data_IF_444934155255
#
_entry.id   IF_444934155255
#
_cell.length_a   1.000
_cell.length_b   1.000
_cell.length_c   1.000
_cell.angle_alpha   90.00
_cell.angle_beta   90.00
_cell.angle_gamma   90.00
#
_symmetry.space_group_name_H-M   'P 1'
#
loop_
_entity.id
_entity.type
_entity.pdbx_description
1 polymer ?
#
# COMPACT_ATOMS: atom_id res chain seq x y z
N UNK A 1 -60.05 34.86 25.67
CA UNK A 1 -58.56 35.36 26.18
C UNK A 1 -57.82 33.69 26.99
N UNK A 2 -59.07 32.99 27.70
CA UNK A 2 -58.83 32.03 29.06
C UNK A 2 -58.39 30.59 28.04
N UNK A 3 -58.90 30.51 26.79
CA UNK A 3 -58.34 29.10 26.39
C UNK A 3 -57.15 29.04 25.71
N UNK A 4 -56.56 30.42 24.62
CA UNK A 4 -55.06 31.35 24.84
C UNK A 4 -54.01 30.73 25.66
N UNK A 5 -54.59 31.49 27.03
CA UNK A 5 -53.49 31.17 28.31
C UNK A 5 -53.37 29.55 28.41
N UNK A 6 -54.13 28.66 28.42
CA UNK A 6 -54.34 27.41 28.99
C UNK A 6 -53.18 27.00 27.73
N UNK A 7 -53.25 27.51 25.97
CA UNK A 7 -53.00 26.32 25.05
C UNK A 7 -51.04 27.30 25.46
N UNK A 8 -50.90 28.44 25.65
CA UNK A 8 -49.61 28.92 25.99
C UNK A 8 -48.87 28.38 27.17
N UNK A 9 -50.01 28.17 28.09
CA UNK A 9 -49.26 27.30 29.17
C UNK A 9 -48.96 25.64 28.74
N UNK A 10 -49.90 25.56 27.90
CA UNK A 10 -49.20 23.99 27.54
C UNK A 10 -48.39 23.45 26.71
N UNK A 11 -47.83 24.97 26.29
CA UNK A 11 -46.43 25.12 24.85
C UNK A 11 -45.75 25.46 25.78
N UNK A 12 -45.84 26.12 26.96
CA UNK A 12 -44.45 26.00 27.73
C UNK A 12 -44.54 25.35 28.22
N UNK A 13 -44.75 24.08 29.28
CA UNK A 13 -45.05 22.94 29.59
C UNK A 13 -44.21 21.78 28.73
N UNK A 14 -44.49 21.80 27.20
CA UNK A 14 -43.92 21.14 26.61
C UNK A 14 -42.67 21.53 25.95
N UNK A 15 -42.23 23.14 26.09
CA UNK A 15 -40.68 23.29 25.79
C UNK A 15 -39.99 23.14 26.69
N UNK A 16 -40.62 23.27 28.16
CA UNK A 16 -39.45 23.43 29.27
C UNK A 16 -39.34 21.64 29.03
N UNK A 17 -40.21 20.72 29.03
CA UNK A 17 -39.89 19.25 28.98
C UNK A 17 -38.96 18.90 28.00
N UNK A 18 -39.02 19.34 26.88
CA UNK A 18 -38.49 18.87 25.53
C UNK A 18 -36.44 19.50 25.48
N UNK A 19 -36.79 20.96 26.76
CA UNK A 19 -35.25 21.67 26.95
C UNK A 19 -34.48 20.34 27.65
N UNK A 20 -35.44 20.28 29.26
CA UNK A 20 -34.91 19.09 30.04
C UNK A 20 -34.43 17.80 29.75
N UNK A 21 -35.32 17.43 28.30
CA UNK A 21 -34.71 16.11 28.03
C UNK A 21 -33.56 16.17 26.78
N UNK A 22 -33.46 17.52 26.15
CA UNK A 22 -32.16 17.69 25.58
C UNK A 22 -30.92 17.45 26.43
N UNK A 23 -30.92 18.93 27.54
CA UNK A 23 -30.23 18.49 28.43
C UNK A 23 -29.86 17.73 29.14
N UNK A 24 -30.31 16.59 29.35
CA UNK A 24 -30.01 15.10 29.86
C UNK A 24 -29.29 14.35 28.53
N UNK A 25 -29.58 14.23 27.54
CA UNK A 25 -28.86 13.73 26.78
C UNK A 25 -27.05 13.57 26.66
N UNK A 26 -26.22 12.62 26.53
CA UNK A 26 -25.06 12.45 26.22
C UNK A 26 -24.66 13.96 26.22
N UNK A 27 -23.26 14.60 26.60
CA UNK A 27 -22.04 15.63 26.51
C UNK A 27 -21.06 14.68 25.44
N UNK A 28 -20.89 13.90 25.34
CA UNK A 28 -20.14 12.90 24.54
C UNK A 28 -20.87 11.94 23.23
N UNK A 29 -19.96 11.89 22.52
CA UNK A 29 -20.16 10.82 21.37
C UNK A 29 -18.91 10.20 20.80
N UNK A 30 -18.68 8.56 20.32
CA UNK A 30 -17.64 8.17 20.04
C UNK A 30 -18.68 7.16 19.38
N UNK A 31 -17.86 6.91 17.62
CA UNK A 31 -17.95 5.28 17.12
C UNK A 31 -17.28 5.38 16.23
N UNK A 32 -16.65 4.08 15.56
CA UNK A 32 -16.10 3.59 14.64
C UNK A 32 -16.12 2.86 14.05
N UNK A 33 -15.70 2.68 12.42
CA UNK A 33 -15.83 2.05 12.01
C UNK A 33 -14.72 0.85 11.36
N UNK A 34 -14.83 -0.40 10.91
CA UNK A 34 -13.36 -1.19 10.27
C UNK A 34 -13.49 -2.31 9.32
N UNK A 35 -12.36 -1.98 8.42
CA UNK A 35 -12.29 -2.60 7.52
C UNK A 35 -10.77 -3.63 7.11
N UNK A 36 -10.66 -5.06 6.95
CA UNK A 36 -9.62 -5.73 7.00
C UNK A 36 -9.47 -5.62 5.31
N UNK A 37 -8.04 -4.64 4.93
CA UNK A 37 -7.26 -4.50 3.96
C UNK A 37 -6.43 -5.42 3.44
N UNK A 38 -6.37 -5.91 2.58
CA UNK A 38 -5.38 -6.79 2.08
C UNK A 38 -4.07 -5.53 1.04
N UNK A 39 -3.24 -5.34 2.76
CA UNK A 39 -2.46 -4.47 2.02
C UNK A 39 -1.17 -4.18 3.18
N UNK A 40 0.25 -3.91 3.49
CA UNK A 40 0.56 -3.86 4.04
C UNK A 40 -0.02 -2.49 5.15
N UNK A 41 0.78 -2.51 6.46
CA UNK A 41 -0.06 -1.77 7.53
C UNK A 41 1.29 -0.13 6.66
N UNK A 42 2.15 -0.03 6.64
CA UNK A 42 3.17 1.11 5.93
C UNK A 42 2.21 1.56 5.01
N UNK A 43 1.84 0.91 3.83
CA UNK A 43 1.22 1.71 2.67
C UNK A 43 -0.11 2.33 3.43
N UNK A 44 -1.22 1.93 3.77
CA UNK A 44 -2.17 1.84 4.23
C UNK A 44 -2.06 3.22 5.22
N UNK A 45 -1.19 3.61 6.05
CA UNK A 45 -0.75 4.42 7.32
C UNK A 45 -0.26 5.65 6.29
N UNK A 46 0.90 5.71 5.22
CA UNK A 46 1.20 6.42 4.08
C UNK A 46 0.02 7.21 3.72
N UNK A 47 -0.84 6.62 2.89
CA UNK A 47 -1.98 6.80 2.35
C UNK A 47 -3.13 7.55 2.93
N UNK A 48 -3.24 7.25 4.58
CA UNK A 48 -3.74 8.21 5.36
C UNK A 48 -3.30 8.99 5.45
N UNK A 49 -2.10 9.08 6.06
CA UNK A 49 -1.05 10.11 6.55
C UNK A 49 -0.72 11.38 5.95
N UNK A 50 -0.67 11.11 4.70
CA UNK A 50 -0.54 12.57 3.40
C UNK A 50 -2.16 13.02 2.93
N UNK A 51 -2.15 13.92 3.30
CA UNK A 51 -3.44 14.62 3.08
C UNK A 51 -3.65 14.77 1.66
N UNK A 52 -2.53 14.78 0.72
CA UNK A 52 -2.87 14.90 -0.95
C UNK A 52 -3.44 13.58 -1.78
N UNK A 53 -3.48 12.24 -0.74
CA UNK A 53 -4.17 10.95 -1.01
C UNK A 53 -5.62 11.20 -0.48
N UNK A 54 -5.95 11.86 -0.04
CA UNK A 54 -7.57 12.40 0.76
C UNK A 54 -8.38 12.40 -0.24
N UNK A 55 -8.14 13.13 -1.11
CA UNK A 55 -9.26 13.03 -2.93
C UNK A 55 -9.21 11.88 -3.20
N UNK A 56 -8.36 10.99 -3.26
CA UNK A 56 -8.86 9.46 -3.57
C UNK A 56 -9.02 8.80 -3.36
N UNK A 57 -9.86 8.89 -1.67
CA UNK A 57 -10.90 7.83 -0.99
C UNK A 57 -11.89 8.66 0.39
N UNK A 58 -11.90 9.79 0.48
CA UNK A 58 -12.47 10.52 1.24
C UNK A 58 -13.68 10.22 1.10
N UNK A 59 -14.78 9.97 1.43
CA UNK A 59 -16.33 10.26 1.12
C UNK A 59 -16.85 11.34 0.93
N UNK A 60 -16.28 12.69 1.79
CA UNK A 60 -16.48 13.48 1.81
C UNK A 60 -16.14 14.24 0.46
N UNK A 61 -14.98 14.09 -0.01
CA UNK A 61 -14.93 14.72 -1.16
C UNK A 61 -14.89 14.31 -2.31
N UNK A 62 -15.41 12.33 -2.25
CA UNK A 62 -16.05 12.22 -3.07
C UNK A 62 -17.97 12.95 -3.57
N UNK A 63 -18.32 13.17 -2.38
CA UNK A 63 -19.45 14.25 -2.25
C UNK A 63 -19.72 15.34 -3.23
N UNK A 64 -18.27 16.28 -3.03
CA UNK A 64 -18.07 17.45 -3.48
C UNK A 64 -16.88 17.21 -4.09
N UNK A 65 -16.57 16.94 -5.69
CA UNK A 65 -15.31 16.89 -6.07
C UNK A 65 -14.64 18.06 -6.74
N UNK A 66 -15.44 19.88 -6.45
CA UNK A 66 -14.93 20.51 -7.09
C UNK A 66 -15.19 21.51 -5.77
N UNK A 67 -14.77 20.71 -5.01
CA UNK A 67 -14.53 21.61 -2.99
C UNK A 67 -12.92 22.24 -3.30
N UNK A 68 -12.96 23.22 -2.84
CA UNK A 68 -11.28 24.02 -3.13
C UNK A 68 -10.64 23.43 -1.65
N UNK A 69 -10.08 22.69 -2.16
CA UNK A 69 -8.64 22.42 -1.09
C UNK A 69 -7.50 23.37 -1.01
N UNK A 70 -7.34 23.74 0.00
CA UNK A 70 -5.86 24.49 0.77
C UNK A 70 -5.04 23.64 1.84
N UNK A 71 -3.46 23.28 0.57
CA UNK A 71 -2.74 22.32 1.98
C UNK A 71 -2.36 23.50 2.62
N UNK A 72 -1.27 23.01 3.37
CA UNK A 72 -0.55 23.81 4.63
C UNK A 72 0.79 23.09 3.76
N UNK A 73 1.80 23.92 4.51
CA UNK A 73 3.02 23.30 4.42
C UNK A 73 3.60 21.89 4.46
N UNK A 74 2.90 21.65 5.32
CA UNK A 74 3.32 19.86 5.51
C UNK A 74 2.45 19.20 5.46
N UNK A 75 1.87 18.03 4.30
CA UNK A 75 0.33 17.21 4.43
C UNK A 75 0.55 15.93 4.91
N UNK A 76 1.67 15.89 5.74
CA UNK A 76 1.39 14.06 6.48
C UNK A 76 2.31 14.88 7.94
N UNK A 77 2.30 13.86 8.84
CA UNK A 77 2.94 13.89 9.98
C UNK A 77 2.71 14.49 11.08
N UNK A 78 2.97 14.91 12.13
CA UNK A 78 2.49 15.83 13.32
C UNK A 78 2.38 17.17 12.48
N UNK A 79 1.33 18.03 12.99
CA UNK A 79 0.99 19.49 12.82
C UNK A 79 0.63 19.66 10.74
N UNK A 80 0.76 18.11 10.21
CA UNK A 80 -0.19 18.66 8.91
C UNK A 80 -1.59 18.88 8.82
N UNK A 81 -1.92 19.62 7.62
CA UNK A 81 -3.35 19.93 7.75
C UNK A 81 -3.54 20.07 6.15
N UNK A 82 -5.04 20.28 6.09
CA UNK A 82 -6.15 20.81 4.61
C UNK A 82 -6.82 21.54 5.48
N UNK A 83 -7.29 22.41 4.74
CA UNK A 83 -8.24 23.40 4.58
C UNK A 83 -9.44 22.79 3.20
N UNK A 84 -10.78 22.83 3.28
CA UNK A 84 -11.89 22.77 2.47
C UNK A 84 -12.60 23.90 2.29
N UNK A 85 -13.82 24.27 1.07
CA UNK A 85 -14.59 25.12 1.45
C UNK A 85 -15.14 24.48 0.17
N UNK A 86 -16.48 24.60 0.11
CA UNK A 86 -17.49 23.87 -0.97
C UNK A 86 -18.90 24.36 -0.38
N UNK A 87 -20.06 24.07 -1.23
CA UNK A 87 -21.02 24.56 -0.86
C UNK A 87 -22.05 23.35 -0.36
N UNK A 88 -21.85 21.92 -0.05
CA UNK A 88 -21.70 20.96 0.53
C UNK A 88 -21.58 20.81 1.46
N UNK A 89 -20.08 20.62 1.56
CA UNK A 89 -19.52 20.63 2.66
C UNK A 89 -19.22 21.50 3.93
N UNK A 90 -19.28 22.69 3.38
CA UNK A 90 -19.35 24.16 3.98
C UNK A 90 -17.73 24.26 4.37
N UNK A 91 -16.88 25.01 5.41
CA UNK A 91 -15.79 25.66 5.56
C UNK A 91 -15.41 24.36 6.30
N UNK A 92 -13.96 24.08 6.73
CA UNK A 92 -13.09 23.43 7.94
C UNK A 92 -12.04 23.33 7.67
N UNK A 93 -11.19 22.24 8.58
CA UNK A 93 -10.25 21.95 8.44
C UNK A 93 -9.46 20.65 8.94
N UNK A 94 -8.48 20.39 8.91
CA UNK A 94 -8.25 18.92 9.51
C UNK A 94 -6.82 19.25 9.38
N UNK A 95 -6.37 19.02 10.78
CA UNK A 95 -4.78 18.72 11.27
C UNK A 95 -4.22 17.31 12.10
N UNK A 96 -3.17 17.00 11.56
CA UNK A 96 -2.64 15.77 12.34
C UNK A 96 -2.30 16.26 13.94
N UNK A 97 -2.26 15.73 14.97
CA UNK A 97 -2.20 15.81 15.90
C UNK A 97 -0.97 15.03 16.47
N UNK A 98 -0.95 13.67 16.62
CA UNK A 98 -0.12 12.77 16.46
C UNK A 98 -0.17 11.76 15.46
N UNK A 99 1.27 11.11 15.26
CA UNK A 99 1.37 9.95 14.75
C UNK A 99 2.20 8.84 15.11
N UNK A 100 2.04 7.42 15.31
CA UNK A 100 2.74 6.28 15.73
C UNK A 100 2.93 5.57 14.50
N UNK A 101 4.10 5.28 13.71
CA UNK A 101 4.45 5.03 12.13
C UNK A 101 3.71 3.69 11.95
N UNK A 102 3.05 3.37 10.95
CA UNK A 102 2.36 2.11 10.94
C UNK A 102 1.48 1.76 12.00
N UNK A 103 1.35 2.33 13.04
CA UNK A 103 0.24 1.80 14.09
C UNK A 103 -0.68 2.60 14.13
N UNK A 104 -0.54 3.81 14.12
CA UNK A 104 -2.38 4.87 14.60
C UNK A 104 -1.60 6.54 13.77
N UNK A 105 -2.69 7.40 13.71
CA UNK A 105 -3.27 8.30 13.15
C UNK A 105 -3.87 9.09 14.18
N UNK A 106 -3.53 10.64 14.87
CA UNK A 106 -4.94 11.36 15.48
C UNK A 106 -4.77 12.46 15.15
N UNK A 107 -5.66 12.78 14.88
CA UNK A 107 -6.38 14.18 13.90
C UNK A 107 -7.42 14.85 14.71
N UNK A 108 -7.34 16.16 14.55
CA UNK A 108 -8.75 16.92 14.33
C UNK A 108 -9.41 17.87 13.53
N UNK A 109 -10.38 17.26 13.73
CA UNK A 109 -11.39 18.10 12.32
C UNK A 109 -12.35 19.28 12.76
N UNK A 110 -11.84 20.82 12.76
CA UNK A 110 -12.93 21.64 12.71
C UNK A 110 -13.53 22.39 11.32
N UNK A 111 -14.71 22.37 11.80
CA UNK A 111 -15.76 22.92 10.66
C UNK A 111 -16.51 24.52 11.01
N UNK A 112 -15.90 25.56 10.78
CA UNK A 112 -16.37 26.78 10.62
C UNK A 112 -17.43 26.85 10.14
N UNK A 113 -18.01 26.74 9.00
CA UNK A 113 -19.82 27.02 7.99
C UNK A 113 -19.71 25.43 8.03
N UNK A 114 -21.71 25.46 7.60
CA UNK A 114 -22.27 26.72 8.53
C UNK A 114 -22.52 26.72 9.68
N UNK A 115 -21.87 25.60 10.65
CA UNK A 115 -21.98 25.49 12.34
C UNK A 115 -20.92 25.10 12.92
N UNK A 116 -20.42 25.81 13.88
CA UNK A 116 -19.05 25.66 14.26
C UNK A 116 -18.69 24.53 15.02
N UNK A 117 -17.87 23.72 14.67
CA UNK A 117 -17.60 22.15 15.65
C UNK A 117 -16.62 21.39 15.80
N UNK A 118 -15.87 20.66 16.45
CA UNK A 118 -15.00 20.21 16.60
C UNK A 118 -14.84 19.01 17.00
N UNK A 119 -14.37 17.93 16.33
CA UNK A 119 -14.09 16.49 16.64
C UNK A 119 -12.38 15.76 16.24
N UNK A 120 -12.36 14.70 17.20
CA UNK A 120 -11.35 14.06 16.99
C UNK A 120 -11.70 12.73 16.09
N UNK A 121 -11.19 12.47 15.38
CA UNK A 121 -10.54 11.35 14.42
C UNK A 121 -9.32 10.63 14.85
N UNK A 122 -9.43 9.67 14.87
CA UNK A 122 -8.32 8.29 14.86
C UNK A 122 -7.78 7.37 14.29
N UNK A 123 -7.51 6.59 13.52
CA UNK A 123 -6.89 5.97 13.08
C UNK A 123 -6.26 5.00 13.39
N UNK A 124 -6.22 3.91 12.97
CA UNK A 124 -5.33 2.37 13.49
C UNK A 124 -5.20 1.58 12.83
N UNK A 125 -3.96 1.11 12.71
CA UNK A 125 -3.42 -0.38 11.43
C UNK A 125 -3.25 -1.37 12.31
N UNK A 126 -3.87 -2.62 12.25
CA UNK A 126 -3.85 -3.66 12.95
C UNK A 126 -3.32 -4.95 12.18
N UNK A 127 -1.51 -5.20 12.01
CA UNK A 127 -1.44 -6.08 11.16
C UNK A 127 -2.18 -7.17 11.76
N UNK A 128 -2.91 -8.24 10.60
CA UNK A 128 -3.64 -9.64 10.63
C UNK A 128 -2.58 -10.33 9.34
N UNK A 129 -3.02 -11.96 9.58
CA UNK A 129 -3.04 -12.94 8.92
C UNK A 129 -3.01 -12.77 7.20
N UNK A 130 -4.39 -11.48 7.24
CA UNK A 130 -5.70 -11.57 5.65
C UNK A 130 -4.90 -10.44 5.21
N UNK A 131 -4.20 -9.55 5.76
CA UNK A 131 -3.78 -8.21 5.50
C UNK A 131 -3.81 -6.83 6.68
N UNK A 132 -4.33 -5.82 6.87
CA UNK A 132 -4.16 -4.70 7.93
C UNK A 132 -5.60 -4.08 8.46
N UNK A 133 -6.17 -4.33 9.79
CA UNK A 133 -7.29 -4.10 9.65
C UNK A 133 -7.26 -2.26 10.03
N UNK A 134 -7.81 -1.60 9.40
CA UNK A 134 -8.12 -0.13 9.74
C UNK A 134 -9.12 -0.04 10.18
N UNK A 135 -9.21 0.89 11.51
CA UNK A 135 -10.04 1.41 12.08
C UNK A 135 -10.06 2.86 11.93
N UNK A 136 -10.99 3.52 11.98
CA UNK A 136 -11.69 4.64 11.42
C UNK A 136 -12.07 5.21 13.00
N UNK A 137 -12.11 6.12 13.63
CA UNK A 137 -13.00 6.45 15.31
C UNK A 137 -13.11 8.17 14.80
N UNK A 138 -14.42 8.24 15.41
CA UNK A 138 -14.68 9.93 15.44
C UNK A 138 -15.01 9.77 17.13
N UNK A 139 -14.60 10.89 17.93
CA UNK A 139 -15.32 11.21 19.02
C UNK A 139 -14.90 12.92 19.23
N UNK A 140 -16.21 12.71 19.97
CA UNK A 140 -15.99 14.36 20.44
C UNK A 140 -17.33 15.23 21.36
N UNK A 141 -17.16 16.25 21.76
CA UNK A 141 -18.25 17.17 22.57
C UNK A 141 -19.34 17.36 21.99
N UNK A 142 -20.53 17.10 22.36
CA UNK A 142 -22.20 17.75 22.20
C UNK A 142 -22.42 19.09 23.42
N UNK A 143 -22.40 20.25 22.63
CA UNK A 143 -23.52 21.40 23.33
C UNK A 143 -24.93 21.02 23.23
N UNK A 144 -25.73 21.88 23.70
CA UNK A 144 -27.36 22.44 23.75
C UNK A 144 -27.41 22.18 22.59
N UNK A 145 -26.76 22.83 21.33
CA UNK A 145 -27.70 23.04 20.28
C UNK A 145 -27.12 21.62 19.62
N UNK A 146 -26.56 21.28 19.42
CA UNK A 146 -25.57 19.68 19.15
C UNK A 146 -26.38 18.50 19.65
N UNK A 147 -26.55 18.30 20.40
CA UNK A 147 -27.73 17.42 21.53
C UNK A 147 -29.47 17.94 20.86
N UNK A 148 -29.81 19.61 20.65
CA UNK A 148 -31.05 19.39 20.43
C UNK A 148 -31.13 18.62 18.69
N UNK A 149 -30.05 19.01 17.88
CA UNK A 149 -30.07 18.28 16.10
C UNK A 149 -29.88 16.88 16.48
N UNK A 150 -29.08 16.38 17.46
CA UNK A 150 -29.22 14.80 17.35
C UNK A 150 -30.17 13.87 17.85
N UNK A 151 -31.33 14.99 18.52
CA UNK A 151 -32.41 14.43 19.17
C UNK A 151 -33.51 14.49 17.78
N UNK A 152 -33.70 15.23 17.30
CA UNK A 152 -34.27 15.49 15.95
C UNK A 152 -34.12 14.85 14.42
N UNK A 153 -32.66 14.84 14.52
CA UNK A 153 -32.26 14.49 12.70
C UNK A 153 -31.44 13.65 13.11
N UNK A 154 -31.67 12.31 14.26
CA UNK A 154 -30.81 11.26 14.32
C UNK A 154 -28.91 11.48 15.01
N UNK A 155 -28.66 10.48 15.61
CA UNK A 155 -27.03 10.54 16.29
C UNK A 155 -26.23 11.17 14.98
N UNK A 156 -25.02 11.42 15.91
CA UNK A 156 -23.59 11.96 14.57
C UNK A 156 -23.19 10.55 14.08
N UNK A 157 -23.20 9.37 14.70
CA UNK A 157 -22.94 8.46 13.92
C UNK A 157 -23.40 7.79 13.44
N UNK A 158 -25.16 7.77 13.75
CA UNK A 158 -26.18 6.91 12.37
C UNK A 158 -26.02 8.20 11.27
N UNK A 159 -25.67 9.55 11.27
CA UNK A 159 -26.21 10.44 10.09
C UNK A 159 -23.87 10.09 9.44
N UNK A 160 -23.01 9.62 10.04
CA UNK A 160 -21.74 9.45 9.65
C UNK A 160 -21.09 8.61 9.66
N UNK A 161 -21.60 7.63 9.88
CA UNK A 161 -21.35 6.14 9.93
C UNK A 161 -21.04 5.67 8.47
N UNK A 162 -21.92 5.82 7.44
CA UNK A 162 -22.27 5.50 6.38
C UNK A 162 -20.98 5.96 5.56
N UNK A 163 -20.60 7.40 6.06
CA UNK A 163 -19.16 7.67 5.14
C UNK A 163 -17.95 7.48 5.48
N UNK A 164 -17.63 6.91 7.34
CA UNK A 164 -16.80 6.02 7.74
C UNK A 164 -16.50 4.99 6.53
N UNK A 165 -17.69 4.02 7.05
CA UNK A 165 -17.71 3.19 5.73
C UNK A 165 -17.31 2.94 4.49
N UNK A 166 -17.92 3.86 3.57
CA UNK A 166 -18.15 4.42 2.34
C UNK A 166 -16.29 4.89 2.05
N UNK A 167 -15.73 5.30 2.70
CA UNK A 167 -14.37 5.94 2.54
C UNK A 167 -13.17 4.66 3.08
N UNK A 168 -13.34 3.69 3.61
CA UNK A 168 -12.63 2.36 4.06
C UNK A 168 -13.04 1.56 2.92
N UNK A 169 -13.81 1.41 2.68
CA UNK A 169 -14.54 0.61 1.11
C UNK A 169 -12.94 1.19 -0.11
N UNK A 170 -13.22 2.42 -0.41
CA UNK A 170 -12.71 3.15 -1.11
C UNK A 170 -10.68 3.51 -0.76
N UNK A 171 -11.00 3.01 0.16
CA UNK A 171 -9.61 3.35 0.57
C UNK A 171 -8.97 1.89 0.00
N UNK A 172 -9.53 0.78 0.52
CA UNK A 172 -9.54 -0.51 -0.02
C UNK A 172 -9.27 -0.78 -1.70
N UNK A 173 -10.40 -0.02 -1.98
CA UNK A 173 -10.09 -0.36 -3.68
C UNK A 173 -8.99 0.62 -4.10
N UNK A 174 -8.61 1.72 -3.98
CA UNK A 174 -7.59 2.78 -4.64
C UNK A 174 -6.31 2.25 -3.77
N UNK A 175 -6.45 1.48 -2.62
CA UNK A 175 -4.71 0.98 -2.03
C UNK A 175 -4.44 -0.20 -3.13
N UNK A 176 -5.31 -1.18 -3.42
CA UNK A 176 -5.73 -2.75 -3.94
C UNK A 176 -5.45 -2.03 -5.74
N UNK A 177 -6.25 -1.14 -5.66
CA UNK A 177 -5.66 -0.57 -7.71
C UNK A 177 -4.30 -0.34 -7.52
N UNK A 178 -3.42 0.84 -6.60
CA UNK A 178 -2.83 1.28 -6.99
C UNK A 178 -1.32 0.06 -6.52
N UNK A 179 -1.18 -1.01 -5.59
CA UNK A 179 -0.53 -1.86 -5.38
C UNK A 179 -0.53 -3.19 -6.36
N UNK A 180 -1.36 -2.94 -7.72
CA UNK A 180 -1.75 -3.76 -8.83
C UNK A 180 -0.36 -3.10 -10.01
N UNK A 181 -0.44 -1.90 -10.47
CA UNK A 181 0.50 -1.07 -11.20
C UNK A 181 1.50 -1.36 -11.39
N UNK A 182 1.95 -2.04 -12.29
CA UNK A 182 3.07 -2.89 -13.64
C UNK A 182 3.39 -1.68 -14.77
N UNK A 183 4.74 -2.32 -15.09
CA UNK A 183 5.08 -2.13 -16.27
C UNK A 183 6.23 -2.68 -16.93
N UNK A 184 5.98 -3.58 -18.04
CA UNK A 184 6.74 -4.31 -18.38
C UNK A 184 7.49 -3.62 -19.88
N UNK A 185 8.66 -3.31 -19.80
CA UNK A 185 9.59 -2.16 -20.79
C UNK A 185 10.43 -3.12 -21.02
N UNK A 186 10.77 -3.31 -22.51
CA UNK A 186 12.05 -4.35 -23.50
C UNK A 186 12.72 -2.84 -23.70
N UNK A 187 13.87 -2.91 -22.73
CA UNK A 187 14.92 -1.99 -22.78
C UNK A 187 15.90 -2.02 -24.23
N UNK A 188 15.73 -3.47 -24.87
CA UNK A 188 16.49 -3.56 -26.36
C UNK A 188 17.95 -4.35 -25.75
N UNK A 189 18.81 -4.41 -26.41
CA UNK A 189 20.12 -5.05 -26.54
C UNK A 189 21.13 -3.98 -25.48
N UNK A 190 21.81 -4.75 -24.87
CA UNK A 190 22.55 -4.62 -23.90
C UNK A 190 23.95 -5.36 -23.75
N UNK A 191 24.73 -4.99 -23.01
CA UNK A 191 25.79 -5.89 -22.37
C UNK A 191 25.73 -6.15 -21.05
N UNK A 192 25.83 -7.19 -20.77
CA UNK A 192 25.76 -7.61 -19.59
C UNK A 192 26.98 -8.08 -18.92
N UNK A 193 27.99 -7.62 -17.78
CA UNK A 193 29.08 -7.07 -17.53
C UNK A 193 29.93 -8.86 -16.91
N UNK A 194 28.89 -9.83 -16.58
CA UNK A 194 29.25 -10.88 -16.13
C UNK A 194 30.01 -10.61 -14.73
N UNK A 195 30.60 -11.53 -14.35
CA UNK A 195 31.22 -11.48 -12.70
C UNK A 195 31.07 -12.95 -12.22
N UNK A 196 31.61 -13.15 -10.87
CA UNK A 196 31.84 -13.91 -10.24
C UNK A 196 30.05 -13.73 -8.79
N UNK A 197 29.94 -15.25 -8.62
CA UNK A 197 28.58 -14.70 -7.79
C UNK A 197 29.03 -16.75 -6.82
N UNK A 198 27.97 -16.45 -5.44
CA UNK A 198 28.07 -17.92 -5.13
C UNK A 198 26.58 -18.25 -5.69
N UNK A 199 26.05 -19.51 -5.43
CA UNK A 199 25.34 -20.26 -6.01
C UNK A 199 24.42 -21.34 -5.32
N UNK A 200 23.37 -21.82 -5.13
CA UNK A 200 23.08 -22.98 -5.14
C UNK A 200 22.03 -23.50 -6.38
N UNK A 201 21.64 -24.81 -6.70
CA UNK A 201 21.45 -25.34 -7.75
C UNK A 201 20.24 -26.45 -7.43
N UNK A 202 19.24 -26.56 -8.16
CA UNK A 202 17.71 -27.23 -8.03
C UNK A 202 17.41 -27.85 -8.98
N UNK A 203 16.29 -28.83 -9.11
CA UNK A 203 15.38 -28.94 -10.26
C UNK A 203 14.18 -29.44 -9.69
N UNK A 204 13.01 -28.85 -10.57
CA UNK A 204 11.76 -28.76 -10.02
C UNK A 204 11.01 -28.69 -10.68
N UNK A 205 9.32 -28.91 -10.51
CA UNK A 205 8.46 -28.71 -11.37
C UNK A 205 7.94 -27.42 -11.21
N UNK A 206 7.96 -26.21 -12.94
CA UNK A 206 7.94 -24.98 -12.82
C UNK A 206 7.10 -24.30 -11.54
N UNK A 207 5.94 -24.68 -11.29
CA UNK A 207 5.07 -24.34 -10.51
C UNK A 207 5.30 -24.14 -9.09
N UNK A 208 6.37 -25.33 -9.09
CA UNK A 208 7.65 -25.09 -7.17
C UNK A 208 8.62 -24.22 -6.97
N UNK A 209 9.14 -23.30 -8.45
CA UNK A 209 9.86 -22.24 -8.43
C UNK A 209 9.35 -21.18 -7.37
N UNK A 210 8.91 -20.95 -7.19
CA UNK A 210 8.59 -19.63 -6.25
C UNK A 210 8.99 -20.29 -4.50
N UNK A 211 8.51 -21.41 -4.15
CA UNK A 211 8.85 -22.45 -2.85
C UNK A 211 10.11 -22.27 -2.61
N UNK A 212 10.57 -22.87 -3.82
CA UNK A 212 12.16 -23.34 -3.82
C UNK A 212 13.04 -22.19 -3.43
N UNK A 213 12.47 -21.04 -4.39
CA UNK A 213 13.18 -19.64 -3.85
C UNK A 213 13.31 -19.44 -2.55
N UNK A 214 12.16 -19.23 -2.46
CA UNK A 214 11.91 -18.91 -0.76
C UNK A 214 12.73 -19.78 0.07
N UNK A 215 13.22 -20.66 0.22
CA UNK A 215 13.47 -21.96 0.76
C UNK A 215 15.34 -21.49 0.23
N UNK A 216 15.73 -21.26 -1.02
CA UNK A 216 16.81 -21.58 -1.31
C UNK A 216 17.62 -19.89 -1.32
N UNK A 217 17.24 -18.86 -1.88
CA UNK A 217 17.87 -17.56 -1.35
C UNK A 217 18.04 -16.96 0.14
N UNK A 218 17.22 -17.45 0.71
CA UNK A 218 17.39 -16.76 2.21
C UNK A 218 18.64 -17.33 2.82
N UNK A 219 18.75 -18.86 2.47
CA UNK A 219 20.28 -19.87 2.71
C UNK A 219 21.60 -19.42 2.06
N UNK A 220 21.24 -18.79 0.78
CA UNK A 220 22.74 -18.34 -0.28
C UNK A 220 23.04 -16.61 0.74
N UNK A 221 21.81 -15.95 1.17
CA UNK A 221 22.26 -14.68 1.33
C UNK A 221 22.55 -14.81 3.07
N UNK A 222 22.61 -15.59 3.93
CA UNK A 222 22.32 -15.80 5.42
C UNK A 222 24.57 -15.97 5.47
N UNK A 223 24.71 -17.51 4.06
CA UNK A 223 25.98 -17.77 4.09
C UNK A 223 26.66 -16.71 3.75
N UNK A 224 26.34 -15.28 2.41
CA UNK A 224 27.30 -14.16 2.35
C UNK A 224 27.20 -13.57 3.14
N UNK A 225 26.48 -13.26 4.30
CA UNK A 225 26.45 -12.11 5.52
C UNK A 225 27.41 -13.15 6.64
N UNK A 226 27.29 -14.41 6.87
CA UNK A 226 27.58 -14.84 7.82
C UNK A 226 29.49 -14.96 7.66
N UNK A 227 30.03 -15.23 5.98
CA UNK A 227 31.30 -15.36 5.70
C UNK A 227 32.30 -13.90 5.66
N UNK A 228 31.02 -12.64 5.75
CA UNK A 228 31.43 -11.58 5.34
C UNK A 228 31.96 -11.41 3.50
N UNK A 229 30.74 -12.28 2.72
CA UNK A 229 31.11 -11.93 1.39
C UNK A 229 30.49 -10.48 0.93
N UNK A 230 31.52 -9.67 -0.05
CA UNK A 230 30.89 -8.32 -0.37
C UNK A 230 29.81 -8.75 -1.25
N UNK A 231 28.22 -8.28 -1.77
CA UNK A 231 27.69 -8.57 -2.89
C UNK A 231 28.58 -7.01 -3.69
N UNK A 232 28.24 -7.78 -5.10
CA UNK A 232 28.47 -6.65 -6.32
C UNK A 232 27.26 -6.41 -6.70
N UNK A 233 25.90 -6.80 -6.26
CA UNK A 233 24.88 -6.32 -7.18
C UNK A 233 23.76 -6.82 -6.25
N UNK A 234 22.60 -6.73 -6.89
CA UNK A 234 21.16 -7.37 -6.48
C UNK A 234 21.72 -9.14 -6.53
N UNK A 235 20.65 -9.85 -6.32
CA UNK A 235 20.48 -11.22 -6.64
C UNK A 235 19.78 -11.68 -7.58
N UNK A 236 19.74 -12.47 -8.16
CA UNK A 236 19.41 -13.27 -9.50
C UNK A 236 19.39 -14.63 -9.51
N UNK A 237 18.36 -14.79 -10.17
CA UNK A 237 17.73 -17.00 -10.57
C UNK A 237 18.51 -16.61 -11.75
N UNK A 238 19.35 -17.57 -12.17
CA UNK A 238 19.88 -18.02 -13.49
C UNK A 238 19.13 -19.68 -14.12
N UNK A 239 18.40 -19.30 -14.89
CA UNK A 239 17.49 -20.29 -15.43
C UNK A 239 18.61 -21.48 -16.31
N UNK A 240 18.79 -22.29 -15.95
CA UNK A 240 19.75 -23.54 -16.88
C UNK A 240 18.96 -24.00 -17.55
N UNK A 241 18.16 -24.41 -17.70
CA UNK A 241 16.94 -25.17 -18.20
C UNK A 241 15.52 -25.10 -18.09
N UNK A 242 14.53 -24.86 -18.67
CA UNK A 242 13.04 -24.93 -19.09
C UNK A 242 12.63 -25.98 -19.98
N UNK A 243 11.91 -27.08 -19.48
CA UNK A 243 11.56 -28.33 -20.12
C UNK A 243 10.11 -27.71 -19.88
N UNK A 244 9.40 -27.67 -20.73
CA UNK A 244 8.43 -27.31 -20.56
C UNK A 244 7.03 -28.66 -20.98
N UNK A 245 8.13 -29.51 -21.71
CA UNK A 245 6.98 -30.55 -21.95
C UNK A 245 7.02 -31.28 -20.30
N UNK A 246 7.58 -31.65 -19.93
CA UNK A 246 8.07 -32.29 -19.12
C UNK A 246 7.90 -31.55 -17.29
N UNK A 247 7.44 -30.23 -18.06
CA UNK A 247 6.95 -29.05 -16.38
C UNK A 247 8.51 -29.25 -15.74
N UNK A 248 9.19 -29.72 -16.02
CA UNK A 248 10.32 -28.92 -14.99
C UNK A 248 11.34 -27.99 -15.60
N UNK A 249 12.10 -27.61 -14.46
CA UNK A 249 13.11 -26.78 -14.63
C UNK A 249 14.72 -26.70 -13.88
N UNK A 250 15.62 -26.73 -14.15
CA UNK A 250 16.78 -26.53 -13.63
C UNK A 250 17.20 -24.98 -13.58
N UNK A 251 17.41 -24.53 -12.01
CA UNK A 251 17.96 -23.16 -11.98
C UNK A 251 18.89 -23.13 -10.34
N UNK A 252 19.39 -21.98 -10.77
CA UNK A 252 20.02 -21.62 -9.83
C UNK A 252 19.76 -20.27 -8.82
N UNK A 253 19.62 -19.97 -8.04
CA UNK A 253 19.64 -18.70 -6.58
C UNK A 253 21.03 -18.68 -6.64
N UNK A 254 21.19 -17.22 -6.92
CA UNK A 254 23.09 -16.48 -6.86
C UNK A 254 22.82 -15.04 -6.51
N UNK A 255 23.91 -14.94 -5.95
CA UNK A 255 24.65 -13.81 -5.17
C UNK A 255 25.78 -13.16 -5.74
N UNK A 256 25.81 -12.23 -6.25
CA UNK A 256 26.94 -11.44 -6.74
C UNK A 256 28.13 -11.45 -6.23
N UNK A 257 29.27 -11.67 -6.29
CA UNK A 257 30.26 -11.14 -5.83
C UNK A 257 31.33 -10.38 -6.29
N UNK A 258 32.03 -9.51 -5.56
CA UNK A 258 33.50 -8.87 -5.69
C UNK A 258 34.33 -9.22 -6.09
N UNK A 259 34.54 -10.42 -6.20
CA UNK A 259 35.59 -11.55 -6.21
C UNK A 259 35.02 -12.97 -5.87
N UNK A 260 35.91 -13.96 -6.70
CA UNK A 260 35.77 -15.17 -6.56
C UNK A 260 35.78 -15.77 -5.06
N UNK A 261 34.75 -16.13 -4.62
CA UNK A 261 34.65 -17.02 -3.31
C UNK A 261 34.96 -18.42 -3.21
N UNK A 262 36.10 -18.70 -2.10
CA UNK A 262 36.06 -20.03 -2.05
C UNK A 262 34.80 -20.43 -1.01
N UNK A 263 33.96 -21.43 -1.18
CA UNK A 263 33.06 -22.11 0.22
C UNK A 263 33.29 -23.08 0.49
N UNK A 264 32.58 -23.59 1.68
CA UNK A 264 33.10 -24.17 2.56
C UNK A 264 31.64 -25.11 2.74
N UNK A 265 30.50 -24.65 1.86
CA UNK A 265 29.66 -25.12 2.27
C UNK A 265 29.36 -26.32 0.98
N UNK A 266 28.77 -27.03 1.39
CA UNK A 266 28.24 -28.34 0.35
C UNK A 266 27.56 -28.01 -0.73
N UNK A 267 26.52 -27.45 -0.21
CA UNK A 267 25.36 -26.81 -1.18
C UNK A 267 25.49 -25.38 -1.62
N UNK A 268 26.69 -24.55 -1.38
CA UNK A 268 26.95 -23.65 -1.74
C UNK A 268 28.20 -23.70 -2.48
N UNK A 269 28.09 -23.27 -4.07
CA UNK A 269 29.16 -23.21 -5.07
C UNK A 269 29.54 -21.46 -5.51
N UNK A 270 30.93 -21.73 -6.06
CA UNK A 270 31.46 -20.34 -6.99
C UNK A 270 31.10 -20.72 -8.30
N UNK A 271 30.23 -19.80 -8.77
CA UNK A 271 30.09 -19.55 -10.38
C UNK A 271 30.80 -18.56 -10.69
N UNK A 272 31.00 -18.93 -12.50
CA UNK A 272 31.00 -17.03 -13.34
C UNK A 272 30.80 -16.91 -14.31
N UNK A 273 30.17 -15.60 -14.87
CA UNK A 273 29.20 -15.39 -15.75
C UNK A 273 30.27 -14.91 -16.20
N UNK A 274 30.34 -15.08 -17.65
CA UNK A 274 31.00 -14.20 -18.97
C UNK A 274 30.35 -12.91 -19.17
N UNK A 275 30.66 -12.41 -19.62
CA UNK A 275 30.55 -11.12 -20.08
C UNK A 275 29.40 -11.19 -21.43
N UNK A 276 28.34 -10.82 -21.93
CA UNK A 276 27.51 -11.38 -23.07
C UNK A 276 26.52 -10.40 -23.20
N UNK A 277 26.39 -10.30 -24.53
CA UNK A 277 25.10 -9.35 -24.74
C UNK A 277 23.88 -10.48 -25.14
N UNK A 278 22.82 -9.30 -24.42
CA UNK A 278 21.65 -9.29 -23.58
C UNK A 278 20.84 -8.47 -24.44
N UNK A 279 19.36 -8.93 -24.48
CA UNK A 279 18.00 -8.25 -24.47
C UNK A 279 17.59 -8.47 -22.99
N UNK A 280 17.59 -6.75 -23.12
CA UNK A 280 17.12 -6.47 -21.12
C UNK A 280 15.73 -6.43 -21.57
N UNK A 281 14.72 -6.96 -20.40
CA UNK A 281 13.56 -6.38 -20.04
C UNK A 281 13.53 -5.72 -18.53
N UNK A 282 12.99 -4.51 -18.12
CA UNK A 282 12.65 -4.53 -16.84
C UNK A 282 10.98 -4.80 -16.89
N UNK A 283 10.59 -5.20 -15.46
CA UNK A 283 9.46 -5.44 -15.28
C UNK A 283 9.81 -4.54 -13.73
N UNK A 284 8.70 -3.55 -13.71
CA UNK A 284 8.51 -2.70 -12.88
C UNK A 284 6.65 -3.23 -11.97
N UNK A 285 6.53 -3.87 -11.02
CA UNK A 285 5.39 -4.15 -10.77
C UNK A 285 5.47 -5.54 -9.73
N UNK A 286 4.10 -6.46 -9.18
CA UNK A 286 4.27 -7.80 -8.58
C UNK A 286 4.84 -8.20 -9.58
N UNK A 287 5.22 -9.63 -8.93
CA UNK A 287 5.90 -11.09 -9.27
C UNK A 287 5.04 -11.80 -10.02
N UNK A 288 3.36 -11.88 -9.74
CA UNK A 288 2.34 -12.43 -10.43
C UNK A 288 2.65 -11.69 -12.44
N UNK A 289 3.18 -10.80 -12.00
CA UNK A 289 3.03 -10.00 -13.82
C UNK A 289 4.26 -10.66 -14.33
N UNK A 290 5.25 -11.40 -13.43
CA UNK A 290 7.15 -11.82 -14.38
C UNK A 290 6.28 -12.69 -15.72
N UNK A 291 5.42 -13.73 -16.00
CA UNK A 291 5.25 -14.58 -16.91
C UNK A 291 4.98 -13.35 -17.92
N UNK A 292 3.86 -12.29 -17.51
CA UNK A 292 3.98 -11.82 -19.41
C UNK A 292 5.17 -10.90 -19.40
N UNK A 293 5.84 -10.58 -18.47
CA UNK A 293 7.67 -10.07 -18.83
C UNK A 293 8.50 -11.00 -19.40
N UNK A 294 8.21 -12.28 -19.24
CA UNK A 294 9.28 -13.39 -19.80
C UNK A 294 8.57 -13.67 -21.36
N UNK A 295 7.39 -13.51 -21.38
CA UNK A 295 6.76 -13.74 -22.76
C UNK A 295 6.94 -12.76 -23.45
N UNK A 296 7.38 -11.26 -23.30
CA UNK A 296 7.22 -10.04 -23.86
C UNK A 296 8.65 -10.72 -24.39
N UNK A 297 9.55 -10.68 -23.02
CA UNK A 297 10.79 -10.43 -23.71
C UNK A 297 11.75 -11.77 -24.62
N UNK A 298 11.10 -13.13 -24.62
CA UNK A 298 10.93 -13.76 -25.48
C UNK A 298 10.69 -13.98 -26.88
N UNK A 299 9.60 -12.98 -26.88
CA UNK A 299 8.64 -13.33 -28.51
C UNK A 299 9.20 -11.80 -28.97
N UNK A 300 10.13 -11.07 -28.29
CA UNK A 300 10.81 -10.07 -28.80
C UNK A 300 11.85 -10.17 -29.53
N UNK A 301 12.86 -11.03 -29.15
CA UNK A 301 13.98 -11.33 -30.01
C UNK A 301 13.70 -12.13 -31.34
N UNK A 302 13.23 -13.32 -31.56
CA UNK A 302 12.74 -13.48 -32.87
C UNK A 302 11.92 -12.25 -33.83
N UNK A 303 11.28 -11.70 -33.25
CA UNK A 303 10.60 -10.29 -33.57
C UNK A 303 11.39 -9.28 -34.43
N UNK A 304 12.25 -9.38 -33.50
CA UNK A 304 13.19 -7.72 -33.81
C UNK A 304 14.50 -8.76 -34.92
N UNK A 305 14.63 -9.95 -35.44
CA UNK A 305 15.71 -10.74 -36.11
C UNK A 305 16.63 -10.62 -35.60
N UNK A 306 16.65 -11.18 -34.18
CA UNK A 306 17.68 -11.71 -33.04
C UNK A 306 17.45 -13.24 -33.16
N UNK A 307 18.89 -13.28 -32.75
CA UNK A 307 18.86 -15.43 -32.35
C UNK A 307 19.68 -15.43 -30.94
N UNK A 308 18.88 -16.18 -30.25
CA UNK A 308 18.99 -16.66 -28.63
C UNK A 308 20.71 -17.00 -28.79
N UNK A 309 21.26 -16.77 -27.78
CA UNK A 309 22.59 -17.38 -27.93
C UNK A 309 22.31 -19.24 -27.00
N UNK A 310 22.98 -19.94 -28.21
CA UNK A 310 23.14 -21.53 -27.74
C UNK A 310 23.47 -21.31 -25.90
N UNK A 311 22.64 -22.43 -25.22
CA UNK A 311 23.01 -22.37 -24.23
C UNK A 311 23.45 -20.89 -23.18
N UNK A 312 23.01 -19.50 -23.74
CA UNK A 312 23.30 -18.57 -22.98
C UNK A 312 22.91 -18.58 -21.95
N UNK A 313 23.54 -17.54 -20.99
CA UNK A 313 22.05 -17.35 -19.70
C UNK A 313 20.93 -16.64 -19.78
N UNK A 314 20.61 -17.35 -19.25
CA UNK A 314 18.87 -16.69 -18.67
C UNK A 314 18.91 -16.20 -17.62
N UNK A 315 18.93 -15.00 -17.07
CA UNK A 315 18.80 -14.43 -15.63
C UNK A 315 17.83 -13.57 -15.43
N UNK A 316 16.85 -13.73 -14.29
CA UNK A 316 16.12 -12.68 -13.22
C UNK A 316 16.62 -12.33 -12.15
N UNK A 317 17.05 -10.46 -12.51
CA UNK A 317 17.48 -9.97 -11.20
C UNK A 317 16.69 -9.40 -10.40
N UNK A 318 16.60 -9.20 -9.21
CA UNK A 318 15.46 -8.71 -8.43
C UNK A 318 16.42 -7.29 -7.72
N UNK A 319 16.21 -6.11 -8.67
CA UNK A 319 16.74 -4.97 -8.04
C UNK A 319 16.43 -4.31 -6.49
N UNK A 320 14.76 -4.28 -6.29
CA UNK A 320 14.09 -3.94 -5.16
C UNK A 320 13.26 -5.20 -5.26
N UNK A 321 12.95 -6.05 -3.35
CA UNK A 321 11.75 -6.76 -3.57
C UNK A 321 11.03 -6.64 -2.22
N UNK A 322 10.66 -7.20 -1.72
CA UNK A 322 9.43 -7.46 -0.86
C UNK A 322 10.43 -6.96 0.77
N UNK A 323 11.51 -6.83 0.94
CA UNK A 323 12.46 -6.94 2.27
C UNK A 323 12.60 -5.09 2.05
N UNK A 324 12.53 -4.88 0.97
CA UNK A 324 13.31 -2.97 0.86
C UNK A 324 12.09 -2.34 0.38
N UNK A 325 10.61 -2.97 0.17
CA UNK A 325 9.78 -2.30 0.16
C UNK A 325 8.43 -2.85 -0.05
N UNK A 326 7.13 -2.61 0.85
CA UNK A 326 6.47 -3.18 0.80
C UNK A 326 5.39 -3.29 -0.30
N UNK A 327 5.30 -2.54 -1.17
CA UNK A 327 4.26 -1.80 -1.99
C UNK A 327 5.14 -2.69 -3.38
N UNK A 328 4.33 -3.87 -3.68
CA UNK A 328 4.41 -4.56 -4.77
C UNK A 328 4.64 -3.63 -5.90
N UNK A 329 4.20 -2.45 -6.12
CA UNK A 329 3.84 -1.63 -7.42
C UNK A 329 5.57 -0.87 -7.71
N UNK A 330 6.19 -0.80 -6.32
CA UNK A 330 7.24 -0.23 -7.13
C UNK A 330 8.65 -1.99 -7.03
N UNK A 331 8.54 -3.00 -7.01
CA UNK A 331 9.19 -3.91 -7.36
C UNK A 331 9.73 -3.44 -8.74
N UNK A 332 10.97 -4.26 -8.50
CA UNK A 332 11.90 -3.78 -10.18
C UNK A 332 12.25 -4.86 -10.60
N UNK A 333 12.12 -5.47 -11.63
CA UNK A 333 13.17 -7.08 -11.96
C UNK A 333 13.84 -6.78 -13.26
N UNK A 334 14.32 -7.00 -13.04
CA UNK A 334 15.23 -7.09 -15.00
C UNK A 334 15.81 -8.57 -15.24
N UNK A 335 15.16 -8.96 -16.86
CA UNK A 335 15.08 -10.31 -17.08
C UNK A 335 16.65 -9.69 -18.27
N UNK A 336 17.38 -10.55 -18.50
CA UNK A 336 18.55 -10.68 -19.33
C UNK A 336 18.79 -11.98 -19.85
N UNK A 337 18.22 -12.02 -21.33
CA UNK A 337 18.19 -12.91 -22.40
C UNK A 337 19.59 -12.75 -23.26
N UNK A 338 20.40 -14.08 -23.11
CA UNK A 338 21.58 -14.00 -23.88
C UNK A 338 21.49 -13.94 -25.43
N UNK A 339 21.86 -13.58 -26.23
CA UNK A 339 21.82 -13.25 -27.89
C UNK A 339 22.85 -13.22 -28.28
N UNK A 340 22.63 -13.50 -29.84
CA UNK A 340 23.96 -14.01 -30.87
C UNK A 340 24.26 -12.07 -31.02
#
# INVERSE_FOLDING_TARGET
>A
MKALKYILFLLLIIFIGTAMYIAVQPNEFSFQRSRIIKAPASILYDKVNDYKNWPSFSPWMEAEPDANLTYQDKTSGVNAGYAWQGEILGEGKMTTLSVNENESISQSIEFFEPFKSKSNIDWTFEPTEEGTKVTWAMHGKQDFMTKMYTTFSGSIEENSAPDFERGLFKLDSVVTTDMKKYSVTVNGITEHGGGYYIYNTTSCKISDIPRKMQIMMPKIHEYAIKNNIKMAGAPFIHYLKWDDENNAAIFSCCIPTTEKVITTDIDILTGQLEAFKAVKTTLKGDYSNLKEAWDTAMNYIPNKGLEFAENGPMLETYLTDPSETDNPALWVTEIYIAVK
#
